data_IF_435585609633
#
_entry.id   IF_435585609633
#
_cell.length_a   1.000
_cell.length_b   1.000
_cell.length_c   1.000
_cell.angle_alpha   90.00
_cell.angle_beta   90.00
_cell.angle_gamma   90.00
#
_symmetry.space_group_name_H-M   'P 1'
#
loop_
_entity.id
_entity.type
_entity.pdbx_description
1 polymer ?
#
# COMPACT_ATOMS: atom_id res chain seq x y z
N UNK A 1 -0.03 -24.41 34.26
CA UNK A 1 0.64 -22.76 34.25
C UNK A 1 -0.10 -22.18 33.07
N UNK A 2 -1.27 -21.80 32.99
CA UNK A 2 -2.06 -20.93 31.31
C UNK A 2 -1.28 -19.91 31.01
N UNK A 3 -0.70 -19.83 29.24
CA UNK A 3 0.26 -19.02 29.05
C UNK A 3 -0.71 -17.81 28.57
N UNK A 4 -0.71 -16.28 28.66
CA UNK A 4 -1.84 -15.34 28.30
C UNK A 4 -1.31 -15.06 26.94
N UNK A 5 -1.42 -14.57 25.82
CA UNK A 5 -1.29 -13.94 24.49
C UNK A 5 -1.73 -12.26 24.44
N UNK A 6 -0.93 -11.75 24.44
CA UNK A 6 -0.54 -10.01 24.26
C UNK A 6 -0.63 -9.75 22.57
N UNK A 7 -1.39 -8.97 22.62
CA UNK A 7 -1.32 -8.00 21.13
C UNK A 7 0.03 -7.33 20.79
N UNK A 8 0.68 -7.24 19.60
CA UNK A 8 2.20 -6.50 19.79
C UNK A 8 1.88 -5.13 19.32
N UNK A 9 0.71 -4.86 18.96
CA UNK A 9 0.12 -3.25 18.46
C UNK A 9 -0.50 -2.67 19.88
N UNK A 10 -1.23 -3.25 20.39
CA UNK A 10 -1.92 -2.45 21.27
C UNK A 10 -1.70 -3.32 22.92
N UNK A 11 -0.97 -4.33 23.11
CA UNK A 11 -0.49 -4.61 24.55
C UNK A 11 -1.35 -5.22 25.26
N UNK A 12 -2.74 -5.15 24.80
CA UNK A 12 -3.54 -6.00 25.70
C UNK A 12 -3.44 -7.60 25.27
N UNK A 13 -4.14 -8.19 26.62
CA UNK A 13 -4.52 -9.70 26.26
C UNK A 13 -4.98 -10.45 25.39
N UNK A 14 -4.92 -11.25 24.52
CA UNK A 14 -5.98 -11.75 23.14
C UNK A 14 -6.19 -13.11 23.56
N UNK A 15 -7.20 -13.88 23.33
CA UNK A 15 -7.16 -14.95 22.82
C UNK A 15 -5.99 -15.81 21.79
N UNK A 16 -6.26 -16.57 22.31
CA UNK A 16 -5.32 -17.89 21.06
C UNK A 16 -5.77 -18.03 19.71
N UNK A 17 -6.41 -18.04 19.55
CA UNK A 17 -7.14 -18.38 18.77
C UNK A 17 -8.05 -17.29 17.99
N UNK A 18 -7.56 -15.72 18.48
CA UNK A 18 -8.27 -14.86 17.80
C UNK A 18 -7.48 -14.50 16.89
N UNK A 19 -8.00 -14.14 15.48
CA UNK A 19 -7.23 -13.87 13.89
C UNK A 19 -7.19 -12.71 13.65
N UNK A 20 -7.48 -11.49 14.81
CA UNK A 20 -7.83 -10.18 14.79
C UNK A 20 -7.53 -9.53 15.93
N UNK A 21 -6.88 -8.66 16.29
CA UNK A 21 -7.25 -8.05 17.68
C UNK A 21 -8.38 -7.52 18.29
N UNK A 22 -9.16 -7.85 19.22
CA UNK A 22 -10.68 -7.18 19.38
C UNK A 22 -10.86 -5.30 20.16
N UNK A 23 -9.05 -5.12 20.35
CA UNK A 23 -9.42 -3.93 20.67
C UNK A 23 -8.39 -3.00 19.94
N UNK A 24 -8.02 -3.12 18.83
CA UNK A 24 -7.61 -2.10 17.93
C UNK A 24 -7.73 -3.12 16.67
N UNK A 25 -7.82 -3.90 15.88
CA UNK A 25 -8.40 -4.21 14.53
C UNK A 25 -7.47 -4.91 14.48
N UNK A 26 -6.10 -5.00 14.78
CA UNK A 26 -4.68 -5.36 13.77
C UNK A 26 -4.74 -7.24 13.85
N UNK A 27 -4.83 -7.43 12.87
CA UNK A 27 -4.71 -8.93 11.91
C UNK A 27 -3.41 -9.75 12.09
N UNK A 28 -3.33 -10.67 12.94
CA UNK A 28 -2.21 -11.76 13.47
C UNK A 28 -1.19 -12.03 12.54
N UNK A 29 -2.31 -12.37 11.30
CA UNK A 29 -1.71 -13.15 9.64
C UNK A 29 -1.07 -11.75 8.94
N UNK A 30 -1.19 -10.53 9.74
CA UNK A 30 -0.32 -9.59 8.76
C UNK A 30 1.34 -9.68 8.78
N UNK A 31 1.88 -9.50 7.75
CA UNK A 31 3.27 -9.15 7.34
C UNK A 31 3.18 -7.66 7.64
N UNK A 32 4.51 -7.36 8.10
CA UNK A 32 4.83 -5.79 8.53
C UNK A 32 6.42 -6.01 7.82
N UNK A 33 6.27 -5.17 6.64
CA UNK A 33 7.74 -4.61 6.03
C UNK A 33 8.89 -3.95 7.05
N UNK A 34 9.60 -4.82 7.07
CA UNK A 34 10.72 -3.56 7.74
C UNK A 34 11.52 -2.51 7.35
N UNK A 35 11.61 -2.50 5.98
CA UNK A 35 11.77 -1.25 5.36
C UNK A 35 10.53 -0.36 4.55
N UNK A 36 9.70 -0.15 4.64
CA UNK A 36 8.49 0.46 4.27
C UNK A 36 7.53 1.01 5.44
N UNK A 37 7.20 -0.28 6.50
CA UNK A 37 5.97 -0.26 7.19
C UNK A 37 4.94 -0.80 6.83
N UNK A 38 4.98 -0.67 5.45
CA UNK A 38 3.34 -1.76 4.93
C UNK A 38 3.05 -2.97 5.60
N UNK A 39 1.77 -3.18 5.95
CA UNK A 39 1.12 -4.22 6.31
C UNK A 39 0.33 -4.43 5.47
N UNK A 40 0.57 -6.39 5.36
CA UNK A 40 -0.50 -6.89 4.55
C UNK A 40 -0.45 -8.08 4.63
N UNK A 41 -1.43 -9.33 4.01
CA UNK A 41 -1.28 -10.53 4.27
C UNK A 41 -0.35 -11.90 3.58
N UNK A 42 0.05 -12.57 4.13
CA UNK A 42 1.49 -13.34 3.49
C UNK A 42 1.28 -13.12 1.91
N UNK A 43 0.09 -13.60 1.40
CA UNK A 43 -0.45 -13.48 0.13
C UNK A 43 0.30 -12.11 -0.97
N UNK A 44 0.14 -11.02 -0.01
CA UNK A 44 0.64 -10.01 -0.76
C UNK A 44 2.43 -9.59 -0.77
N UNK A 45 2.99 -10.68 0.50
CA UNK A 45 4.14 -10.76 0.55
C UNK A 45 4.55 -11.74 -0.35
N UNK A 46 4.10 -13.04 -1.08
CA UNK A 46 4.85 -14.39 -1.56
C UNK A 46 5.92 -13.66 -2.47
N UNK A 47 6.04 -12.80 -3.56
CA UNK A 47 7.16 -11.71 -3.96
C UNK A 47 7.98 -11.21 -3.01
N UNK A 48 7.83 -11.15 -2.26
CA UNK A 48 7.92 -9.58 -1.64
C UNK A 48 7.28 -8.70 -1.40
N UNK A 49 8.10 -7.59 -0.49
CA UNK A 49 6.91 -6.37 -0.45
C UNK A 49 6.58 -5.06 -1.58
N UNK A 50 5.46 -5.28 -1.76
CA UNK A 50 4.85 -4.55 -3.03
C UNK A 50 4.87 -3.37 -3.39
N UNK A 51 5.16 -2.48 -2.11
CA UNK A 51 5.61 -0.84 -2.05
C UNK A 51 7.14 -0.77 -2.13
N UNK A 52 7.69 -1.63 -1.47
CA UNK A 52 9.44 -0.85 -1.70
C UNK A 52 10.52 -2.17 -2.10
N UNK A 53 10.17 -3.66 -2.44
CA UNK A 53 10.07 -4.65 -3.45
C UNK A 53 11.85 -4.77 -2.17
N UNK A 54 11.14 -5.27 -1.24
CA UNK A 54 11.91 -6.17 -0.13
C UNK A 54 12.09 -7.61 -0.21
N UNK A 55 12.36 -8.16 -0.13
CA UNK A 55 13.00 -9.26 -0.13
C UNK A 55 12.36 -9.98 -1.64
N UNK A 56 12.24 -8.88 -2.59
CA UNK A 56 11.60 -9.65 -4.24
C UNK A 56 12.85 -10.24 -4.93
N UNK A 57 12.07 -11.19 -5.15
CA UNK A 57 12.97 -12.01 -6.54
C UNK A 57 13.71 -12.05 -7.82
N UNK A 58 12.92 -10.56 -8.36
CA UNK A 58 12.88 -9.58 -9.46
C UNK A 58 14.55 -9.38 -9.47
N UNK A 59 14.98 -9.14 -8.08
CA UNK A 59 16.40 -8.61 -7.86
C UNK A 59 17.57 -9.93 -7.79
N UNK A 60 16.64 -10.57 -7.31
CA UNK A 60 18.29 -11.93 -7.02
C UNK A 60 18.20 -12.90 -8.03
N UNK A 61 17.41 -13.05 -9.30
CA UNK A 61 17.38 -13.98 -10.29
C UNK A 61 18.17 -13.16 -11.77
N UNK A 62 18.44 -12.18 -11.69
CA UNK A 62 19.19 -11.25 -12.81
C UNK A 62 21.17 -11.23 -12.48
N UNK A 63 21.36 -12.05 -11.50
CA UNK A 63 22.73 -12.35 -11.72
C UNK A 63 23.23 -14.12 -11.81
N UNK A 64 23.37 -14.80 -12.61
CA UNK A 64 23.77 -16.13 -13.00
C UNK A 64 22.51 -17.27 -13.78
N UNK A 65 22.57 -16.74 -15.12
CA UNK A 65 22.07 -18.00 -15.41
C UNK A 65 23.54 -18.48 -16.14
N UNK A 66 23.80 -19.58 -15.87
CA UNK A 66 24.93 -20.11 -17.16
C UNK A 66 24.55 -19.90 -18.67
N UNK A 67 25.14 -19.21 -19.24
CA UNK A 67 25.42 -19.13 -20.86
C UNK A 67 24.83 -20.35 -21.69
N UNK A 68 24.15 -20.57 -22.35
CA UNK A 68 23.71 -20.83 -23.69
C UNK A 68 22.99 -20.31 -24.72
N UNK A 69 23.21 -19.74 -25.66
CA UNK A 69 22.83 -19.84 -27.14
C UNK A 69 21.72 -18.86 -27.26
N UNK A 70 22.44 -17.57 -27.86
CA UNK A 70 21.92 -16.77 -29.36
C UNK A 70 20.44 -16.60 -29.71
N UNK A 71 20.24 -15.08 -29.32
CA UNK A 71 19.67 -13.90 -30.47
C UNK A 71 19.87 -12.54 -29.16
N UNK A 72 20.44 -11.59 -30.06
CA UNK A 72 20.09 -10.12 -29.29
C UNK A 72 18.74 -9.56 -29.82
N UNK A 73 17.98 -9.67 -28.87
CA UNK A 73 16.94 -8.87 -29.61
C UNK A 73 17.10 -7.29 -29.02
N UNK A 74 16.08 -6.41 -29.68
CA UNK A 74 16.01 -5.09 -29.23
C UNK A 74 15.13 -4.88 -28.16
N UNK A 75 15.38 -4.54 -26.70
CA UNK A 75 14.75 -4.44 -25.81
C UNK A 75 13.80 -3.23 -26.18
N UNK A 76 12.70 -3.39 -26.83
CA UNK A 76 11.37 -2.23 -26.43
C UNK A 76 10.86 -2.68 -25.36
N UNK A 77 11.35 -2.50 -24.19
CA UNK A 77 10.28 -2.42 -22.81
C UNK A 77 9.78 -0.92 -23.01
N UNK A 78 8.59 -1.18 -22.74
CA UNK A 78 7.73 0.14 -22.61
C UNK A 78 7.98 0.12 -20.76
N UNK A 79 8.28 1.89 -21.26
CA UNK A 79 8.47 2.59 -19.96
C UNK A 79 6.94 3.18 -19.79
N UNK A 80 6.96 2.85 -18.38
CA UNK A 80 6.13 3.64 -17.67
C UNK A 80 4.58 3.73 -17.65
N UNK A 81 3.98 2.90 -16.33
CA UNK A 81 2.63 3.24 -16.07
C UNK A 81 3.16 3.58 -14.26
N UNK A 82 3.64 3.88 -14.15
CA UNK A 82 3.24 5.05 -12.55
C UNK A 82 2.07 5.16 -12.29
N UNK A 83 1.07 4.84 -11.75
CA UNK A 83 -0.28 4.97 -11.74
C UNK A 83 0.00 6.02 -10.26
N UNK A 84 -0.09 7.40 -10.96
CA UNK A 84 0.15 8.70 -9.95
C UNK A 84 -1.32 8.69 -9.25
N UNK A 85 -1.37 8.83 -8.12
CA UNK A 85 -2.34 9.78 -7.24
C UNK A 85 -2.94 10.28 -8.51
N UNK A 86 -4.68 10.02 -8.08
CA UNK A 86 -5.66 10.62 -8.81
C UNK A 86 -5.58 11.56 -10.07
N UNK A 87 -6.13 11.51 -11.17
CA UNK A 87 -5.79 12.29 -11.74
C UNK A 87 -5.85 13.73 -12.35
N UNK A 88 -4.50 13.77 -12.24
CA UNK A 88 -4.71 15.66 -12.61
C UNK A 88 -6.08 16.86 -12.93
N UNK A 89 -6.86 16.30 -13.26
CA UNK A 89 -7.96 17.17 -13.95
C UNK A 89 -9.15 16.96 -12.75
N UNK A 90 -8.58 16.25 -11.49
CA UNK A 90 -9.54 15.95 -10.39
C UNK A 90 -9.78 17.64 -9.69
N UNK A 91 -8.32 18.05 -9.33
CA UNK A 91 -7.34 19.08 -8.64
C UNK A 91 -8.81 20.31 -9.11
N UNK A 92 -8.40 20.98 -10.36
CA UNK A 92 -9.17 22.02 -10.95
C UNK A 92 -10.95 21.82 -10.76
N UNK A 93 -11.51 20.39 -11.00
CA UNK A 93 -12.53 20.25 -10.86
C UNK A 93 -13.59 20.74 -9.45
N UNK A 94 -12.60 20.15 -8.70
CA UNK A 94 -12.65 20.35 -7.17
C UNK A 94 -12.42 21.72 -6.57
N UNK A 95 -11.47 22.40 -7.48
CA UNK A 95 -11.20 23.84 -6.69
C UNK A 95 -12.75 24.63 -7.45
N UNK A 96 -13.34 24.39 -8.48
CA UNK A 96 -14.59 25.38 -9.14
C UNK A 96 -15.62 24.75 -8.07
N UNK A 97 -16.01 23.41 -8.12
CA UNK A 97 -17.06 23.01 -7.39
C UNK A 97 -16.99 24.04 -5.71
N UNK A 98 -15.94 23.90 -4.96
CA UNK A 98 -15.41 24.72 -3.96
C UNK A 98 -15.48 26.28 -3.99
N UNK A 99 -14.96 26.75 -4.85
CA UNK A 99 -15.06 28.14 -5.27
C UNK A 99 -16.84 28.56 -5.68
N UNK A 100 -17.46 28.13 -6.30
CA UNK A 100 -18.65 28.28 -6.31
C UNK A 100 -19.80 28.10 -5.36
N UNK A 101 -19.57 26.88 -4.32
CA UNK A 101 -20.12 26.60 -3.04
C UNK A 101 -20.01 28.14 -1.95
N UNK A 102 -18.55 28.17 -2.02
CA UNK A 102 -18.50 29.69 -1.48
C UNK A 102 -19.26 31.20 -2.10
N UNK A 103 -19.19 30.88 -3.16
CA UNK A 103 -20.04 32.34 -3.76
C UNK A 103 -21.32 32.18 -3.15
N UNK A 104 -21.39 31.12 -3.37
CA UNK A 104 -23.11 31.02 -3.21
C UNK A 104 -23.72 30.95 -1.76
N UNK A 105 -22.55 30.62 -0.80
CA UNK A 105 -23.00 31.01 0.62
C UNK A 105 -22.59 32.66 0.59
N UNK A 106 -22.01 33.31 0.40
CA UNK A 106 -21.41 34.75 0.63
C UNK A 106 -22.71 35.30 0.33
N UNK A 107 -23.59 35.07 -1.45
CA UNK A 107 -24.70 35.85 -1.75
C UNK A 107 -25.81 35.39 -1.03
N UNK A 108 -26.12 34.19 -0.60
CA UNK A 108 -27.30 34.27 0.87
C UNK A 108 -26.71 34.77 1.77
N UNK A 109 -26.12 35.16 2.28
CA UNK A 109 -25.73 35.82 3.43
C UNK A 109 -26.09 37.32 3.20
N UNK A 110 -25.51 37.75 2.27
CA UNK A 110 -25.71 39.34 2.04
C UNK A 110 -26.87 39.74 1.36
N UNK A 111 -27.88 38.24 1.11
CA UNK A 111 -29.30 38.33 0.73
C UNK A 111 -30.56 38.39 1.60
N UNK A 112 -29.85 38.05 2.94
CA UNK A 112 -30.68 37.72 4.49
C UNK A 112 -30.22 39.07 5.00
#
# INVERSE_FOLDING_TARGET
>A
MKKQFFCENCNRSVPKEALTCPHCGSSFQAVKCPKCGFTGNTDMFAAGCPICGYLSDSFARRTVKPAESLTPQPSHIPETKRKKALPDWFYPVAGVILLGIIIAIVIMYLKL
#
